data_IF_888694712066
#
_entry.id   IF_888694712066
#
_cell.length_a   1.000
_cell.length_b   1.000
_cell.length_c   1.000
_cell.angle_alpha   90.00
_cell.angle_beta   90.00
_cell.angle_gamma   90.00
#
_symmetry.space_group_name_H-M   'P 1'
#
loop_
_entity.id
_entity.type
_entity.pdbx_description
1 polymer ?
#
# COMPACT_ATOMS: atom_id res chain seq x y z
N UNK A 1 -16.33 -16.62 11.79
CA UNK A 1 -14.56 -16.81 12.53
C UNK A 1 -14.31 -15.99 14.06
N UNK A 2 -14.16 -16.65 15.47
CA UNK A 2 -13.43 -15.62 16.41
C UNK A 2 -12.42 -15.37 16.52
N UNK A 3 -12.04 -13.98 15.96
CA UNK A 3 -10.48 -13.82 15.76
C UNK A 3 -10.42 -12.70 17.08
N UNK A 4 -10.88 -12.68 18.51
CA UNK A 4 -10.66 -11.94 19.55
C UNK A 4 -8.92 -12.58 20.05
N UNK A 5 -7.99 -11.80 19.02
CA UNK A 5 -6.79 -11.36 20.28
C UNK A 5 -6.24 -10.53 19.33
N UNK A 6 -6.19 -9.29 19.16
CA UNK A 6 -5.86 -8.24 18.69
C UNK A 6 -4.34 -7.92 18.89
N UNK A 7 -3.59 -8.64 17.81
CA UNK A 7 -2.20 -8.62 18.08
C UNK A 7 -1.87 -7.16 17.61
N UNK A 8 -1.76 -6.50 18.80
CA UNK A 8 -1.37 -4.64 18.21
C UNK A 8 0.11 -5.04 18.07
N UNK A 9 0.38 -4.25 16.47
CA UNK A 9 1.98 -4.09 16.11
C UNK A 9 2.16 -2.72 15.52
N UNK A 10 3.34 -1.93 15.72
CA UNK A 10 3.57 -0.81 15.20
C UNK A 10 4.47 -1.35 14.18
N UNK A 11 4.36 -1.03 13.11
CA UNK A 11 5.37 -1.10 11.90
C UNK A 11 5.97 0.47 11.84
N UNK A 12 7.47 0.52 11.93
CA UNK A 12 7.93 1.66 11.82
C UNK A 12 8.11 2.49 10.35
N UNK A 13 7.68 3.52 10.00
CA UNK A 13 7.21 4.28 9.02
C UNK A 13 7.83 5.82 9.47
N UNK A 14 9.14 5.49 9.04
CA UNK A 14 9.74 7.30 9.67
C UNK A 14 9.86 7.65 11.11
N UNK A 15 10.53 6.20 11.65
CA UNK A 15 10.84 5.74 12.97
C UNK A 15 9.77 6.26 13.72
N UNK A 16 8.56 6.44 13.23
CA UNK A 16 7.19 6.56 14.08
C UNK A 16 6.73 5.21 14.09
N UNK A 17 6.08 4.42 14.87
CA UNK A 17 5.39 3.36 14.72
C UNK A 17 4.18 3.61 14.68
N UNK A 18 3.42 2.84 13.67
CA UNK A 18 2.46 3.01 12.97
C UNK A 18 1.32 1.39 13.11
N UNK A 19 0.34 1.79 13.75
CA UNK A 19 -0.55 0.26 13.80
C UNK A 19 -0.69 -0.21 12.58
N UNK A 20 -0.67 -1.64 12.74
CA UNK A 20 -1.02 -2.79 11.64
C UNK A 20 -0.78 -4.01 12.42
N UNK A 21 -1.20 -5.37 11.79
CA UNK A 21 -1.05 -6.69 12.11
C UNK A 21 0.44 -7.11 12.54
N UNK A 22 1.15 -7.52 13.13
CA UNK A 22 2.26 -8.30 13.14
C UNK A 22 2.13 -9.47 13.15
N UNK A 23 3.61 -10.59 13.12
CA UNK A 23 3.00 -11.97 13.57
C UNK A 23 2.79 -12.15 15.11
N UNK A 24 2.20 -12.58 15.71
CA UNK A 24 2.27 -12.80 16.97
C UNK A 24 3.34 -12.92 17.97
N UNK A 25 4.53 -12.85 17.86
CA UNK A 25 6.03 -13.16 18.71
C UNK A 25 6.14 -11.95 18.58
N UNK A 26 6.15 -10.77 17.90
CA UNK A 26 6.43 -9.64 17.99
C UNK A 26 5.58 -8.17 19.21
N UNK A 27 5.16 -8.71 20.10
CA UNK A 27 4.18 -8.16 20.78
C UNK A 27 5.47 -7.10 21.90
N UNK A 28 5.17 -5.89 21.69
CA UNK A 28 5.42 -4.93 23.04
C UNK A 28 4.72 -4.45 23.67
N UNK A 29 4.94 -4.90 25.28
CA UNK A 29 3.35 -4.33 25.90
C UNK A 29 3.93 -3.04 26.07
N UNK A 30 2.62 -2.41 25.98
CA UNK A 30 2.84 -0.55 26.06
C UNK A 30 1.96 -0.82 27.37
N UNK A 31 2.96 -0.36 28.35
CA UNK A 31 1.81 -0.21 30.23
C UNK A 31 1.15 0.86 30.06
N UNK A 32 0.17 0.37 30.64
CA UNK A 32 -0.78 1.17 31.70
C UNK A 32 -1.45 3.25 30.82
N UNK A 33 -1.41 3.06 29.41
CA UNK A 33 -2.00 4.10 28.82
C UNK A 33 -3.28 3.76 28.93
N UNK A 34 -3.95 5.17 29.16
CA UNK A 34 -5.77 5.34 28.82
C UNK A 34 -5.86 5.29 27.71
N UNK A 35 -6.87 4.08 27.16
CA UNK A 35 -7.05 3.61 25.36
C UNK A 35 -8.37 4.56 25.03
N UNK A 36 -8.35 6.12 24.44
CA UNK A 36 -9.38 7.09 24.43
C UNK A 36 -9.90 6.96 23.14
N UNK A 37 -9.24 6.52 21.67
CA UNK A 37 -9.51 6.07 20.59
C UNK A 37 -9.28 4.91 20.43
N UNK A 38 -10.31 4.39 19.30
CA UNK A 38 -10.11 3.18 18.39
C UNK A 38 -9.84 3.52 16.71
N UNK A 39 -8.88 2.44 16.23
CA UNK A 39 -9.05 2.71 14.43
C UNK A 39 -10.05 1.46 14.04
N UNK A 40 -10.54 1.60 13.59
CA UNK A 40 -12.21 1.05 12.88
C UNK A 40 -11.98 0.90 11.25
N UNK A 41 -12.90 -0.07 11.06
CA UNK A 41 -13.47 -0.23 9.79
C UNK A 41 -14.74 0.47 9.70
N UNK A 42 -15.03 1.70 8.94
CA UNK A 42 -16.35 2.47 9.14
C UNK A 42 -16.80 1.78 7.88
N UNK A 43 -18.10 1.58 8.31
CA UNK A 43 -19.14 1.02 6.70
C UNK A 43 -19.66 2.38 6.23
N UNK A 44 -19.62 3.17 7.02
CA UNK A 44 -20.22 4.10 5.60
C UNK A 44 -19.84 4.27 4.44
N UNK A 45 -18.08 4.68 4.66
CA UNK A 45 -17.31 4.86 3.50
C UNK A 45 -16.52 3.83 3.06
N UNK A 46 -16.38 2.50 4.12
CA UNK A 46 -15.73 1.53 3.12
C UNK A 46 -13.94 1.81 3.84
N UNK A 47 -13.85 2.93 4.87
CA UNK A 47 -12.55 3.46 4.97
C UNK A 47 -11.83 2.65 6.33
N UNK A 48 -10.92 2.43 6.49
CA UNK A 48 -10.18 2.55 7.94
C UNK A 48 -10.17 3.79 8.88
N UNK A 49 -10.54 4.21 9.71
CA UNK A 49 -10.79 5.51 10.85
C UNK A 49 -10.38 5.87 11.93
N UNK A 50 -9.82 6.66 12.39
CA UNK A 50 -10.01 7.29 13.90
C UNK A 50 -11.13 7.41 14.50
N UNK A 51 -11.35 7.22 15.39
CA UNK A 51 -13.01 7.65 16.13
C UNK A 51 -12.36 7.03 17.69
N UNK A 52 -13.13 8.14 18.46
CA UNK A 52 -13.45 8.12 20.03
C UNK A 52 -13.81 7.19 20.42
N UNK A 53 -13.60 6.01 21.54
CA UNK A 53 -13.91 5.21 21.89
C UNK A 53 -15.73 5.40 22.29
N UNK A 54 -16.15 7.11 22.19
CA UNK A 54 -17.30 7.24 22.95
C UNK A 54 -18.51 7.23 21.55
N UNK A 55 -17.88 7.10 20.35
CA UNK A 55 -18.24 7.47 19.28
C UNK A 55 -18.53 5.75 18.33
N UNK A 56 -17.64 4.96 18.99
CA UNK A 56 -18.06 3.39 18.39
C UNK A 56 -19.11 2.85 18.80
N UNK A 57 -19.94 2.91 17.34
CA UNK A 57 -21.37 1.84 17.20
C UNK A 57 -20.89 0.86 16.11
N UNK A 58 -21.70 -0.50 16.60
CA UNK A 58 -21.45 -1.71 16.40
C UNK A 58 -21.89 -1.76 14.55
N UNK A 59 -22.98 -1.31 14.75
CA UNK A 59 -23.87 -1.18 13.66
C UNK A 59 -23.32 -0.41 12.66
N UNK A 60 -22.11 0.71 13.00
CA UNK A 60 -21.29 1.78 11.44
C UNK A 60 -19.90 0.81 11.49
N UNK A 61 -19.56 0.85 12.52
CA UNK A 61 -17.84 0.16 12.52
C UNK A 61 -17.41 -1.18 13.47
N UNK A 62 -16.45 -1.65 12.66
CA UNK A 62 -15.91 -3.11 13.10
C UNK A 62 -14.38 -2.42 13.85
N UNK A 63 -14.43 -2.70 15.03
CA UNK A 63 -13.23 -2.43 15.51
C UNK A 63 -11.86 -3.09 15.28
N UNK A 64 -10.87 -3.00 14.95
CA UNK A 64 -9.44 -3.16 14.57
C UNK A 64 -8.42 -2.77 15.73
N UNK A 65 -8.42 -1.89 16.57
CA UNK A 65 -7.34 -1.85 17.04
C UNK A 65 -7.64 -0.35 18.51
N UNK A 66 -7.51 -0.67 19.56
CA UNK A 66 -7.62 0.39 20.76
C UNK A 66 -6.02 1.23 20.63
N UNK A 67 -6.47 2.62 20.50
CA UNK A 67 -5.55 3.58 20.45
C UNK A 67 -5.35 4.54 21.66
N UNK A 68 -4.07 5.14 21.90
CA UNK A 68 -3.62 5.85 23.33
C UNK A 68 -4.06 7.51 22.84
N UNK A 69 -4.01 7.98 23.41
CA UNK A 69 -3.99 9.83 23.20
C UNK A 69 -2.31 10.15 23.13
N UNK A 70 -1.41 9.47 23.30
CA UNK A 70 -0.56 9.32 22.50
C UNK A 70 0.05 9.22 21.14
N UNK A 71 -1.14 7.84 20.76
CA UNK A 71 -0.95 7.36 19.29
C UNK A 71 -1.65 8.13 18.75
N UNK A 72 -2.83 8.91 19.01
CA UNK A 72 -3.36 9.86 18.07
C UNK A 72 -2.54 11.35 18.18
N UNK A 73 -1.77 11.72 19.22
CA UNK A 73 -1.03 12.85 19.00
C UNK A 73 -0.27 12.91 17.90
N UNK A 74 0.57 11.96 17.85
CA UNK A 74 2.02 11.74 16.87
C UNK A 74 1.47 11.70 15.70
N UNK A 75 0.14 11.31 15.49
CA UNK A 75 -0.55 11.28 13.88
C UNK A 75 -0.83 12.81 13.12
N UNK A 76 -0.80 12.63 12.23
CA UNK A 76 -1.43 13.60 10.99
C UNK A 76 -0.20 15.37 11.36
N UNK A 77 0.69 15.48 11.65
CA UNK A 77 1.34 16.69 11.08
C UNK A 77 1.66 17.08 10.05
N UNK A 78 0.64 18.14 9.57
CA UNK A 78 1.01 18.63 8.61
C UNK A 78 2.04 18.81 7.87
N UNK A 79 2.29 18.67 6.67
CA UNK A 79 3.66 19.47 6.21
C UNK A 79 3.50 20.43 4.71
N UNK A 80 3.29 21.78 5.23
CA UNK A 80 4.04 22.57 4.34
C UNK A 80 4.52 22.12 2.58
N UNK A 81 3.90 22.58 1.66
CA UNK A 81 4.18 21.58 0.27
C UNK A 81 6.27 21.86 0.14
N UNK A 82 6.67 23.12 0.40
CA UNK A 82 8.21 23.64 0.10
C UNK A 82 8.71 22.86 1.19
N UNK A 83 7.98 22.08 2.55
CA UNK A 83 9.42 21.09 3.50
C UNK A 83 8.98 19.89 3.26
N UNK A 84 8.69 19.38 2.01
CA UNK A 84 7.64 18.21 1.44
C UNK A 84 9.18 17.00 1.35
N UNK A 85 8.95 16.45 2.04
CA UNK A 85 10.27 15.01 2.22
C UNK A 85 9.33 13.36 1.31
N UNK A 86 9.81 13.41 0.15
CA UNK A 86 9.58 12.21 -0.40
C UNK A 86 9.53 11.11 0.68
N UNK A 87 10.73 10.78 1.26
CA UNK A 87 10.93 10.31 2.35
C UNK A 87 10.22 9.63 3.35
N UNK A 88 10.18 10.93 3.67
CA UNK A 88 9.26 10.79 5.28
C UNK A 88 7.76 11.52 5.23
N UNK A 89 7.41 12.02 4.00
CA UNK A 89 6.15 12.42 4.21
C UNK A 89 4.71 12.12 3.30
N UNK A 90 3.66 11.75 3.55
CA UNK A 90 2.87 10.81 3.12
C UNK A 90 1.71 11.89 2.38
N UNK A 91 1.71 11.63 1.01
CA UNK A 91 0.23 12.82 0.82
C UNK A 91 -1.33 11.90 1.04
N UNK A 92 -1.69 12.43 1.50
CA UNK A 92 -3.04 11.99 1.53
C UNK A 92 -3.86 13.02 0.46
N UNK A 93 -4.54 11.92 -0.29
CA UNK A 93 -5.72 12.17 -1.05
C UNK A 93 -6.90 12.77 -1.41
N UNK A 94 -7.56 12.19 -0.15
CA UNK A 94 -8.61 13.26 0.51
C UNK A 94 -8.90 14.73 1.18
N UNK A 95 -7.53 15.17 1.59
CA UNK A 95 -7.19 16.47 2.27
C UNK A 95 -6.31 17.18 1.17
N UNK A 96 -5.41 16.20 0.07
CA UNK A 96 -4.29 16.87 -0.90
C UNK A 96 -3.65 17.81 -0.19
N UNK A 97 -2.62 16.62 0.99
CA UNK A 97 -2.21 17.90 1.79
C UNK A 97 -0.86 16.83 2.08
N UNK A 98 0.05 16.76 2.56
CA UNK A 98 1.15 15.66 2.80
C UNK A 98 1.27 15.72 4.75
N UNK A 99 1.82 14.75 5.55
CA UNK A 99 1.34 14.45 6.56
C UNK A 99 2.63 13.46 6.94
N UNK A 100 3.70 13.72 8.14
CA UNK A 100 3.94 13.06 9.01
C UNK A 100 3.18 12.41 9.91
N UNK A 101 3.47 11.11 10.10
CA UNK A 101 3.50 9.78 9.30
C UNK A 101 2.62 9.96 8.39
N UNK A 102 1.24 10.16 8.35
CA UNK A 102 0.16 10.13 7.74
C UNK A 102 -1.04 11.11 8.33
N UNK A 103 -1.89 10.99 7.26
CA UNK A 103 -3.12 11.85 7.68
C UNK A 103 -3.67 10.89 8.81
N UNK A 104 -4.38 11.87 9.98
CA UNK A 104 -4.77 11.19 10.92
C UNK A 104 -6.11 11.36 10.82
N UNK A 105 -6.87 11.84 9.64
CA UNK A 105 -8.42 11.59 9.22
C UNK A 105 -8.60 10.40 8.38
N UNK A 106 -7.49 10.22 7.24
CA UNK A 106 -7.43 9.25 6.74
C UNK A 106 -6.32 7.98 7.45
N UNK A 107 -5.90 7.35 8.31
CA UNK A 107 -5.56 6.82 8.51
C UNK A 107 -5.01 5.43 7.52
N UNK A 108 -3.44 5.24 8.12
CA UNK A 108 -2.67 3.92 7.10
C UNK A 108 -2.58 2.43 8.35
N UNK A 109 -3.17 1.73 7.71
CA UNK A 109 -3.16 0.79 8.25
C UNK A 109 -1.97 -0.75 7.66
N UNK A 110 -1.11 -0.85 7.92
CA UNK A 110 -0.50 -1.92 7.38
C UNK A 110 -0.62 -3.57 7.90
N UNK A 111 -0.48 -3.95 6.16
CA UNK A 111 -0.93 -5.52 6.39
C UNK A 111 0.46 -5.81 6.11
N UNK A 112 1.07 -6.55 6.90
CA UNK A 112 2.70 -7.83 6.30
C UNK A 112 2.46 -8.79 5.26
N UNK A 113 3.31 -8.61 4.72
CA UNK A 113 3.51 -9.83 3.59
C UNK A 113 3.37 -11.33 4.76
N UNK A 114 2.73 -12.27 4.00
CA UNK A 114 3.39 -13.66 4.92
C UNK A 114 3.91 -13.86 5.05
N UNK A 115 4.54 -14.07 6.15
CA UNK A 115 5.84 -14.78 6.89
C UNK A 115 5.71 -16.34 6.44
N UNK A 116 7.26 -16.88 5.57
CA UNK A 116 7.70 -18.31 5.15
C UNK A 116 8.25 -18.97 6.11
N UNK A 117 7.71 -19.84 6.31
CA UNK A 117 8.95 -21.35 6.58
C UNK A 117 9.02 -21.51 5.66
N UNK A 118 10.12 -21.31 4.82
CA UNK A 118 10.16 -21.96 3.42
C UNK A 118 9.80 -23.63 3.15
N UNK A 119 8.70 -23.72 2.58
CA UNK A 119 8.37 -25.13 2.59
C UNK A 119 8.80 -25.44 1.06
N UNK A 120 9.74 -26.13 0.90
CA UNK A 120 10.56 -26.54 -0.35
C UNK A 120 9.98 -27.87 -0.82
N UNK A 121 8.52 -27.90 -0.28
CA UNK A 121 7.61 -28.68 -1.41
C UNK A 121 6.60 -28.21 -1.67
N UNK A 122 6.89 -26.78 -1.48
CA UNK A 122 5.50 -25.99 -3.02
C UNK A 122 6.04 -25.35 -4.15
N UNK A 123 5.57 -25.73 -4.93
CA UNK A 123 5.96 -25.66 -6.30
C UNK A 123 5.31 -23.98 -6.36
N UNK A 124 5.27 -22.96 -5.47
CA UNK A 124 4.96 -21.68 -5.78
C UNK A 124 6.29 -21.04 -5.86
N UNK A 125 6.71 -20.04 -6.69
CA UNK A 125 7.67 -19.25 -6.10
C UNK A 125 7.54 -18.31 -4.84
N UNK A 126 8.88 -17.97 -4.40
CA UNK A 126 9.49 -17.01 -3.27
C UNK A 126 7.76 -15.92 -3.51
N UNK A 127 7.70 -15.39 -4.55
CA UNK A 127 7.09 -14.41 -4.25
C UNK A 127 5.39 -14.60 -4.23
N UNK A 128 5.00 -15.61 -5.11
CA UNK A 128 3.68 -16.00 -4.86
C UNK A 128 3.45 -16.85 -3.12
N UNK A 129 3.78 -16.94 -2.44
CA UNK A 129 4.51 -17.56 -1.23
C UNK A 129 4.36 -16.44 -0.10
N UNK A 130 4.62 -15.32 -0.42
CA UNK A 130 4.71 -14.07 -0.01
C UNK A 130 3.38 -13.44 0.45
N UNK A 131 1.67 -13.26 -0.62
CA UNK A 131 0.58 -12.96 -0.39
C UNK A 131 0.17 -13.52 0.90
N UNK A 132 -0.29 -12.06 0.84
CA UNK A 132 -1.68 -12.40 2.15
C UNK A 132 -2.69 -12.85 1.86
N UNK A 133 -3.56 -13.76 3.38
CA UNK A 133 -4.69 -14.39 2.98
C UNK A 133 -5.69 -13.41 2.56
N UNK A 134 -6.07 -12.28 2.45
CA UNK A 134 -6.92 -11.71 1.74
C UNK A 134 -7.50 -11.50 0.44
N UNK A 135 -5.84 -12.44 -0.49
CA UNK A 135 -5.64 -12.36 -1.84
C UNK A 135 -5.42 -13.63 -2.64
N UNK A 136 -5.71 -13.70 -3.27
CA UNK A 136 -5.25 -14.72 -4.53
C UNK A 136 -4.50 -14.45 -5.83
N UNK A 137 -3.69 -15.67 -6.59
CA UNK A 137 -3.33 -14.82 -7.66
C UNK A 137 -3.99 -15.66 -8.48
N UNK A 138 -4.43 -15.11 -9.86
CA UNK A 138 -5.52 -15.28 -10.88
C UNK A 138 -4.91 -15.26 -12.12
N UNK A 139 -4.87 -15.59 -12.82
CA UNK A 139 -5.12 -14.63 -15.08
C UNK A 139 -5.87 -14.13 -14.54
N UNK A 140 -5.62 -12.17 -14.85
CA UNK A 140 -5.79 -10.90 -14.80
C UNK A 140 -7.34 -11.17 -15.84
N UNK A 141 -8.37 -10.35 -15.66
CA UNK A 141 -9.08 -10.00 -16.21
C UNK A 141 -8.75 -9.07 -17.25
N UNK A 142 -7.35 -8.03 -16.95
CA UNK A 142 -7.06 -7.04 -18.42
C UNK A 142 -6.35 -7.80 -19.77
N UNK A 143 -6.83 -7.33 -20.91
CA UNK A 143 -5.85 -8.21 -22.03
C UNK A 143 -4.55 -8.42 -21.92
N UNK A 144 -3.96 -9.37 -21.90
CA UNK A 144 -2.38 -9.58 -22.10
C UNK A 144 -1.78 -9.40 -20.93
N UNK A 145 -2.45 -9.43 -19.79
CA UNK A 145 -1.18 -8.57 -18.72
C UNK A 145 -1.34 -9.87 -17.10
N UNK A 146 -1.32 -11.25 -18.42
CA UNK A 146 -0.91 -12.30 -17.55
C UNK A 146 -1.78 -12.85 -16.15
N UNK A 147 -0.68 -12.77 -14.95
CA UNK A 147 -1.52 -12.87 -13.33
C UNK A 147 -1.39 -11.55 -12.88
N UNK A 148 -2.69 -11.64 -12.12
CA UNK A 148 -3.30 -10.01 -11.25
C UNK A 148 -3.61 -10.61 -9.84
N UNK A 149 -3.41 -9.82 -9.19
CA UNK A 149 -3.95 -10.02 -7.53
C UNK A 149 -5.50 -9.73 -7.46
N UNK A 150 -6.08 -10.62 -6.98
CA UNK A 150 -7.35 -10.83 -6.42
C UNK A 150 -8.42 -10.66 -5.45
N UNK A 151 -8.69 -9.93 -4.69
CA UNK A 151 -9.76 -9.65 -3.65
C UNK A 151 -10.21 -10.90 -2.69
N UNK A 152 -10.18 -11.41 -2.20
CA UNK A 152 -10.80 -12.88 -1.63
C UNK A 152 -11.75 -12.00 -0.14
N UNK A 153 -12.13 -10.92 -0.20
CA UNK A 153 -12.14 -10.41 1.27
C UNK A 153 -12.53 -8.92 0.72
N UNK A 154 -14.02 -8.32 0.87
CA UNK A 154 -13.45 -6.66 1.29
C UNK A 154 -12.16 -5.79 1.65
N UNK A 155 -11.45 -5.35 1.15
CA UNK A 155 -10.79 -4.71 1.81
C UNK A 155 -10.71 -3.07 1.43
N UNK A 156 -10.69 -2.51 3.07
CA UNK A 156 -11.04 -1.04 2.98
C UNK A 156 -9.64 -0.21 2.81
N UNK A 157 -10.56 1.01 2.33
CA UNK A 157 -9.33 2.32 1.93
C UNK A 157 -8.24 2.52 3.52
N UNK A 158 -7.60 2.64 2.61
CA UNK A 158 -6.04 3.10 3.87
C UNK A 158 -5.31 1.47 4.30
N UNK A 159 -5.72 0.32 3.71
CA UNK A 159 -5.04 -0.09 4.18
C UNK A 159 -3.87 -0.43 3.16
N UNK A 160 -2.65 -0.52 3.90
CA UNK A 160 -0.64 -0.55 2.90
C UNK A 160 -0.32 -1.87 3.10
N UNK A 161 0.42 -2.04 1.74
CA UNK A 161 1.05 -2.97 1.46
C UNK A 161 2.36 -3.15 1.03
N UNK A 162 3.13 -3.89 1.67
CA UNK A 162 4.65 -3.71 0.94
C UNK A 162 6.06 -3.75 2.14
N UNK A 163 6.99 -3.74 2.38
CA UNK A 163 7.48 -2.75 0.84
C UNK A 163 7.43 -3.77 -0.37
N UNK A 164 7.29 -3.04 -1.30
CA UNK A 164 7.86 -3.80 -3.09
C UNK A 164 8.90 -4.15 -2.69
N UNK A 165 9.75 -5.59 -2.88
CA UNK A 165 10.61 -6.17 -3.09
C UNK A 165 11.03 -6.57 -4.23
N UNK A 166 12.59 -6.51 -4.37
CA UNK A 166 13.24 -6.92 -5.50
C UNK A 166 14.65 -7.05 -5.63
N UNK A 167 15.50 -6.62 -6.49
CA UNK A 167 16.98 -6.66 -6.61
C UNK A 167 16.84 -5.19 -7.24
N UNK A 168 17.82 -4.86 -6.28
CA UNK A 168 18.65 -2.92 -6.40
C UNK A 168 19.36 -3.15 -7.22
N UNK A 169 18.83 -2.00 -8.79
CA UNK A 169 19.58 -2.10 -9.66
C UNK A 169 19.93 -0.45 -10.03
N UNK A 170 21.05 -0.22 -10.73
CA UNK A 170 21.37 1.34 -11.07
C UNK A 170 21.19 1.83 -11.95
N UNK A 171 21.04 1.20 -13.23
CA UNK A 171 20.59 0.92 -14.76
C UNK A 171 19.25 0.28 -15.02
N UNK A 172 18.53 1.12 -16.03
CA UNK A 172 17.47 0.18 -16.59
C UNK A 172 17.98 -0.95 -17.06
N UNK A 173 19.11 -0.84 -18.04
CA UNK A 173 19.58 -2.07 -18.99
C UNK A 173 20.11 -3.43 -17.49
N UNK A 174 19.90 -3.13 -16.24
CA UNK A 174 20.42 -4.06 -15.27
C UNK A 174 19.26 -5.06 -14.87
N UNK A 175 17.75 -4.77 -15.69
CA UNK A 175 16.62 -5.31 -15.11
C UNK A 175 17.02 -6.79 -15.68
N UNK A 176 16.15 -7.81 -15.62
CA UNK A 176 15.64 -8.83 -15.91
C UNK A 176 14.58 -8.75 -16.85
N UNK A 177 13.56 -8.25 -16.98
CA UNK A 177 12.47 -8.01 -17.43
C UNK A 177 12.01 -6.28 -17.22
N UNK A 178 11.28 -5.68 -18.15
CA UNK A 178 10.77 -4.96 -18.05
C UNK A 178 9.37 -4.76 -17.27
N UNK A 179 9.17 -3.51 -16.69
CA UNK A 179 7.44 -3.30 -15.92
C UNK A 179 7.65 -4.12 -14.56
N UNK A 180 8.61 -4.95 -14.29
CA UNK A 180 8.30 -5.05 -12.73
C UNK A 180 9.31 -4.18 -11.90
N UNK A 181 9.68 -3.07 -12.31
CA UNK A 181 10.96 -2.05 -11.68
C UNK A 181 10.19 -0.74 -11.14
N UNK A 182 10.78 -0.52 -10.05
CA UNK A 182 10.16 1.32 -9.83
C UNK A 182 11.12 2.19 -9.09
N UNK A 183 11.50 3.05 -9.66
CA UNK A 183 12.68 4.16 -9.40
C UNK A 183 12.22 5.01 -7.88
N UNK A 184 13.32 4.48 -7.25
CA UNK A 184 13.55 5.21 -5.92
C UNK A 184 14.39 6.09 -5.80
N UNK A 185 14.01 7.12 -5.15
CA UNK A 185 14.79 8.64 -4.79
C UNK A 185 14.85 9.22 -3.50
N UNK A 186 16.34 8.86 -3.49
CA UNK A 186 16.30 9.33 -1.78
C UNK A 186 18.19 10.50 -1.61
N UNK A 187 17.22 11.30 -1.33
CA UNK A 187 17.97 12.84 -2.06
C UNK A 187 18.76 12.87 -3.34
N UNK A 188 19.88 13.01 -3.24
CA UNK A 188 20.29 13.33 -4.74
C UNK A 188 20.49 11.96 -5.70
N UNK A 189 20.13 11.15 -5.08
CA UNK A 189 20.30 9.32 -5.26
C UNK A 189 19.38 9.05 -5.97
N UNK A 190 19.59 8.10 -6.82
CA UNK A 190 18.47 7.36 -8.02
C UNK A 190 18.91 6.02 -8.09
N UNK A 191 17.66 4.86 -7.57
CA UNK A 191 17.94 3.75 -7.98
C UNK A 191 16.96 2.91 -8.49
N UNK A 192 17.13 1.79 -8.31
CA UNK A 192 15.51 1.06 -9.16
C UNK A 192 15.40 -0.55 -8.05
N UNK A 193 14.21 -0.82 -7.85
CA UNK A 193 14.01 -1.80 -7.01
C UNK A 193 13.33 -2.83 -8.46
N UNK A 194 13.63 -4.21 -8.81
CA UNK A 194 13.64 -4.72 -10.13
C UNK A 194 12.88 -5.95 -9.33
N UNK A 195 11.72 -6.25 -9.24
CA UNK A 195 10.92 -7.52 -9.11
C UNK A 195 10.64 -8.85 -9.91
N UNK A 196 11.84 -8.50 -11.03
CA UNK A 196 11.45 -9.41 -12.05
C UNK A 196 11.75 -11.00 -11.50
N UNK A 197 12.33 -11.06 -11.45
CA UNK A 197 12.85 -12.47 -10.63
C UNK A 197 11.61 -12.80 -9.43
N UNK A 198 10.95 -13.70 -9.49
CA UNK A 198 9.97 -14.51 -8.59
C UNK A 198 10.33 -15.24 -7.59
N UNK A 199 11.95 -15.28 -7.34
CA UNK A 199 12.54 -16.07 -6.16
C UNK A 199 12.88 -14.72 -5.03
N UNK A 200 13.57 -13.73 -5.80
CA UNK A 200 13.81 -11.95 -4.81
C UNK A 200 12.54 -11.28 -4.97
N UNK A 201 11.38 -11.36 -5.11
CA UNK A 201 10.61 -10.45 -4.95
C UNK A 201 9.64 -11.26 -4.01
N UNK A 202 8.10 -10.13 -3.86
CA UNK A 202 6.96 -10.40 -3.29
C UNK A 202 5.81 -10.19 -4.68
N UNK A 203 4.51 -10.84 -3.55
CA UNK A 203 3.62 -11.00 -4.77
C UNK A 203 2.91 -9.87 -4.99
N UNK A 204 3.45 -7.96 -4.62
CA UNK A 204 2.94 -6.94 -5.37
C UNK A 204 3.61 -6.91 -6.73
N UNK A 205 4.70 -7.89 -6.80
CA UNK A 205 4.90 -7.34 -8.34
C UNK A 205 3.66 -8.01 -9.30
N UNK A 206 2.47 -8.66 -9.39
CA UNK A 206 1.49 -9.45 -9.89
C UNK A 206 0.94 -8.12 -10.10
N UNK A 207 0.54 -6.79 -9.21
CA UNK A 207 -0.11 -6.23 -9.37
C UNK A 207 -0.41 -5.83 -10.18
N UNK A 208 -1.40 -5.18 -10.94
CA UNK A 208 -1.26 -4.90 -12.54
C UNK A 208 -1.29 -3.23 -13.00
N UNK A 209 -1.35 -2.61 -13.43
CA UNK A 209 -1.67 -1.35 -14.27
C UNK A 209 -3.22 -1.04 -14.61
N UNK A 210 -4.20 -0.33 -14.21
CA UNK A 210 -5.33 -0.17 -14.31
C UNK A 210 -5.11 0.54 -15.78
N UNK A 211 -6.36 0.43 -17.02
CA UNK A 211 -6.16 1.23 -18.10
C UNK A 211 -7.01 2.30 -18.51
N UNK A 212 -7.68 2.40 -17.16
CA UNK A 212 -8.74 3.54 -17.25
C UNK A 212 -8.24 3.91 -15.26
N UNK A 213 -8.39 5.60 -15.33
CA UNK A 213 -8.74 6.52 -13.79
C UNK A 213 -9.74 5.31 -12.85
N UNK A 214 -10.49 4.93 -13.40
CA UNK A 214 -12.22 4.61 -12.89
C UNK A 214 -11.62 3.71 -12.19
N UNK A 215 -10.76 2.75 -13.04
CA UNK A 215 -10.65 0.72 -12.88
C UNK A 215 -9.03 1.04 -11.22
N UNK A 216 -8.73 2.13 -11.42
CA UNK A 216 -7.39 2.15 -10.06
C UNK A 216 -8.37 2.18 -8.93
N UNK A 217 -7.73 1.35 -7.72
CA UNK A 217 -8.33 0.97 -7.02
C UNK A 217 -7.05 0.98 -5.84
N UNK A 218 -5.54 1.56 -6.01
CA UNK A 218 -4.30 1.39 -5.31
C UNK A 218 -3.77 2.48 -6.06
N UNK A 219 -2.66 2.94 -5.11
CA UNK A 219 -1.92 4.18 -5.53
C UNK A 219 -0.25 3.92 -4.72
N UNK A 220 0.81 3.35 -5.10
CA UNK A 220 1.92 3.61 -5.18
C UNK A 220 2.61 4.58 -4.40
N UNK A 221 3.15 4.76 -3.29
CA UNK A 221 4.15 5.80 -2.76
C UNK A 221 5.67 5.24 -2.37
N UNK A 222 6.24 6.20 -1.95
CA UNK A 222 7.36 6.32 -1.16
C UNK A 222 7.38 6.61 -0.07
N UNK A 223 8.44 5.94 0.79
CA UNK A 223 8.73 6.58 2.21
C UNK A 223 10.35 5.40 2.65
N UNK A 224 10.45 5.96 3.35
CA UNK A 224 12.14 5.16 3.96
C UNK A 224 13.06 4.88 2.93
N UNK A 225 12.89 5.14 1.26
CA UNK A 225 14.08 5.10 0.15
C UNK A 225 12.91 3.30 -0.01
N UNK A 226 11.79 3.41 0.46
CA UNK A 226 10.87 2.29 -0.65
C UNK A 226 9.52 2.21 -0.67
N UNK A 227 9.22 1.02 -1.38
CA UNK A 227 7.87 1.70 -2.39
C UNK A 227 6.94 0.82 -1.63
N UNK A 228 5.83 1.69 -0.90
CA UNK A 228 4.52 0.53 -0.48
C UNK A 228 3.29 0.93 -1.58
N UNK A 229 2.22 0.18 -1.65
CA UNK A 229 0.72 0.18 -2.13
C UNK A 229 -0.09 0.46 -1.56
N UNK A 230 -1.12 1.34 -1.46
CA UNK A 230 -1.89 1.76 -0.59
C UNK A 230 -3.28 1.31 -1.20
N UNK A 231 -4.56 1.03 -0.70
CA UNK A 231 -5.87 1.47 -1.15
C UNK A 231 -6.33 2.81 -1.17
N UNK A 232 -7.15 3.25 -2.07
CA UNK A 232 -7.45 4.16 -1.96
C UNK A 232 -8.82 4.75 -2.73
N UNK A 233 -9.71 3.49 -3.05
CA UNK A 233 -11.13 2.89 -3.31
C UNK A 233 -11.22 1.81 -2.72
N UNK A 234 -12.60 1.79 -1.72
CA UNK A 234 -13.12 0.16 -1.60
C UNK A 234 -12.96 -1.26 -2.75
N UNK A 235 -12.33 -2.02 -2.25
CA UNK A 235 -11.91 -3.52 -3.04
C UNK A 235 -12.82 -4.46 -2.77
N UNK A 236 -13.89 -4.54 -3.50
CA UNK A 236 -15.07 -5.92 -3.15
C UNK A 236 -14.48 -7.10 -3.42
N UNK A 237 -14.95 -8.37 -3.10
CA UNK A 237 -14.82 -9.66 -2.95
C UNK A 237 -14.56 -9.94 -4.87
N UNK A 238 -13.69 -10.55 -5.99
CA UNK A 238 -13.52 -10.83 -6.88
C UNK A 238 -13.31 -9.37 -7.71
N UNK A 239 -12.70 -8.25 -7.63
CA UNK A 239 -12.33 -6.93 -7.91
C UNK A 239 -10.50 -7.30 -7.55
N UNK A 240 -10.06 -6.54 -8.99
CA UNK A 240 -8.55 -7.29 -9.54
C UNK A 240 -8.41 -5.73 -8.78
N UNK A 241 -6.88 -6.14 -7.63
CA UNK A 241 -5.98 -5.10 -7.46
C UNK A 241 -5.29 -4.45 -8.58
N UNK A 242 -5.18 -2.95 -8.93
CA UNK A 242 -4.83 -2.35 -9.70
C UNK A 242 -4.05 -1.05 -9.35
N UNK A 243 -2.47 -0.91 -9.37
CA UNK A 243 -2.14 0.55 -9.09
C UNK A 243 -1.94 1.29 -10.49
N UNK A 244 -1.57 2.48 -10.37
CA UNK A 244 -1.05 3.03 -11.56
C UNK A 244 0.49 3.47 -11.67
N UNK A 245 0.99 2.61 -12.78
CA UNK A 245 2.31 3.08 -12.83
C UNK A 245 3.03 4.30 -13.14
N UNK A 246 2.37 5.49 -13.37
CA UNK A 246 2.76 6.77 -13.69
C UNK A 246 2.79 6.51 -15.16
N UNK A 247 2.69 7.65 -15.91
CA UNK A 247 2.51 8.30 -17.06
C UNK A 247 3.51 7.96 -18.19
N UNK A 248 4.52 7.52 -17.30
CA UNK A 248 5.86 6.67 -18.57
C UNK A 248 5.85 5.22 -19.14
N UNK A 249 5.03 4.52 -18.22
CA UNK A 249 4.24 3.15 -18.30
C UNK A 249 3.19 3.28 -19.24
N UNK A 250 2.85 3.48 -20.48
CA UNK A 250 1.99 3.28 -21.06
C UNK A 250 1.46 4.11 -22.34
N UNK A 251 2.64 4.58 -22.77
CA UNK A 251 2.91 5.30 -24.01
C UNK A 251 2.25 4.43 -25.06
N UNK A 252 1.64 3.40 -24.85
CA UNK A 252 1.19 2.39 -26.28
C UNK A 252 -0.45 2.22 -25.98
N UNK A 253 -0.80 2.96 -24.50
CA UNK A 253 -2.64 2.34 -24.28
C UNK A 253 -3.34 3.94 -25.33
N UNK A 254 -3.60 3.66 -26.47
CA UNK A 254 -4.71 4.42 -27.93
C UNK A 254 -5.28 6.11 -27.01
N UNK A 255 -5.04 6.55 -28.04
CA UNK A 255 -5.19 8.24 -28.04
C UNK A 255 -6.67 7.42 -28.11
N UNK A 256 -7.38 7.49 -27.32
CA UNK A 256 -8.85 8.26 -27.20
C UNK A 256 -9.40 8.82 -28.27
N UNK A 257 -10.49 8.94 -29.41
CA UNK A 257 -10.94 9.86 -30.50
C UNK A 257 -11.33 11.03 -29.59
N UNK A 258 -11.53 11.15 -28.38
CA UNK A 258 -12.34 12.02 -27.53
C UNK A 258 -11.24 12.66 -26.97
N UNK A 259 -10.18 13.09 -27.35
CA UNK A 259 -9.43 14.45 -26.38
C UNK A 259 -9.37 14.66 -24.81
N UNK A 260 -10.03 13.75 -23.83
CA UNK A 260 -9.57 14.01 -22.41
C UNK A 260 -8.15 13.76 -22.00
N UNK A 261 -7.79 14.86 -22.13
CA UNK A 261 -6.43 15.31 -20.88
C UNK A 261 -6.42 14.57 -19.74
N UNK A 262 -6.10 13.24 -19.52
CA UNK A 262 -6.18 12.58 -17.83
C UNK A 262 -5.57 13.69 -16.63
N UNK A 263 -6.70 14.08 -16.08
CA UNK A 263 -6.04 14.78 -14.74
C UNK A 263 -5.42 14.04 -13.90
N UNK A 264 -4.15 14.67 -13.73
CA UNK A 264 -3.49 14.02 -12.45
C UNK A 264 -3.74 14.52 -11.57
N UNK A 265 -3.93 13.58 -10.77
CA UNK A 265 -3.30 13.98 -8.77
C UNK A 265 -2.57 14.85 -8.66
N UNK A 266 -2.33 15.99 -8.68
CA UNK A 266 -1.50 17.48 -9.11
C UNK A 266 0.07 16.62 -8.43
N UNK A 267 -0.03 16.19 -6.99
CA UNK A 267 0.75 16.25 -5.82
C UNK A 267 1.13 14.59 -5.90
N UNK A 268 0.98 13.75 -6.73
CA UNK A 268 1.66 12.11 -6.62
C UNK A 268 2.61 12.02 -7.60
N UNK A 269 3.78 12.10 -6.85
CA UNK A 269 5.09 12.26 -7.94
C UNK A 269 5.18 10.79 -8.14
N UNK A 270 5.01 9.80 -7.94
CA UNK A 270 5.56 8.83 -8.21
C UNK A 270 5.18 7.73 -9.71
N UNK A 271 6.33 7.08 -9.98
CA UNK A 271 6.52 6.85 -11.95
C UNK A 271 7.39 5.33 -11.52
N UNK A 272 6.18 4.37 -11.92
CA UNK A 272 7.27 2.95 -12.93
C UNK A 272 7.71 3.47 -13.67
N UNK A 273 8.96 2.89 -13.84
CA UNK A 273 9.92 3.59 -15.59
C UNK A 273 9.51 2.37 -16.20
N UNK A 274 8.89 2.24 -17.02
CA UNK A 274 9.26 1.50 -18.60
C UNK A 274 10.08 2.23 -18.85
N UNK A 275 11.31 0.81 -19.48
CA UNK A 275 12.57 1.06 -20.18
C UNK A 275 11.66 1.18 -21.65
N UNK A 276 11.60 2.92 -22.03
CA UNK A 276 11.75 3.11 -23.52
C UNK A 276 13.08 2.65 -23.68
N UNK A 277 13.23 2.31 -25.08
CA UNK A 277 14.07 1.77 -26.34
C UNK A 277 14.29 2.95 -26.90
#
# INVERSE_FOLDING_TARGET
MNIKHNYISYFQMNGIQIPGISNPEAIIPITGEKKSYKLVLDFNDGAISIIEARYLDSKLHREIQDLSDNDVTILGTEISDGAYDENLDIHCDKCNKFYRPYCRLHPLFKIPDRVLKRDESSNLSFSQQTLPILFRIEESKLPNAGLGVIAEVFIPVGMVFGPYKGRRCQKKTDFYKDGYAWLIKSGDKRFYIDGSDAERSNWLRYINSPRFEDEQNMLAFQTNGKIFYRVIKPIRINQELLVWYGSSYGNEFVESENGNKYKKPAKNPFICVGAQR
#
